data_IF_744341234105
#
_entry.id   IF_744341234105
#
_cell.length_a   1.000
_cell.length_b   1.000
_cell.length_c   1.000
_cell.angle_alpha   90.00
_cell.angle_beta   90.00
_cell.angle_gamma   90.00
#
_symmetry.space_group_name_H-M   'P 1'
#
loop_
_entity.id
_entity.type
_entity.pdbx_description
1 polymer ?
#
# COMPACT_ATOMS: atom_id res chain seq x y z
N UNK A 1 -34.27 -27.11 22.18
CA UNK A 1 -34.35 -27.38 20.89
C UNK A 1 -32.76 -27.11 20.03
N UNK A 2 -32.54 -28.37 19.97
CA UNK A 2 -31.73 -28.99 19.48
C UNK A 2 -31.51 -28.92 17.79
N UNK A 3 -31.01 -28.42 17.30
CA UNK A 3 -31.59 -28.40 15.64
C UNK A 3 -30.03 -29.17 14.85
N UNK A 4 -30.51 -30.56 15.24
CA UNK A 4 -29.70 -31.26 14.12
C UNK A 4 -30.54 -31.84 13.32
N UNK A 5 -30.17 -31.03 11.86
CA UNK A 5 -30.94 -31.64 10.86
C UNK A 5 -30.18 -32.88 9.97
N UNK A 6 -30.43 -33.20 9.46
CA UNK A 6 -29.57 -34.56 8.82
C UNK A 6 -28.82 -34.13 7.29
N UNK A 7 -27.42 -34.84 7.90
CA UNK A 7 -26.21 -34.04 6.69
C UNK A 7 -26.40 -34.22 5.18
N UNK A 8 -27.64 -34.65 4.65
CA UNK A 8 -27.88 -34.62 3.34
C UNK A 8 -27.79 -33.28 2.75
N UNK A 9 -27.61 -32.33 3.22
CA UNK A 9 -28.41 -31.51 2.89
C UNK A 9 -27.73 -30.10 2.60
N UNK A 10 -25.82 -30.68 3.21
CA UNK A 10 -25.34 -29.27 3.20
C UNK A 10 -24.11 -28.68 1.81
N UNK A 11 -24.25 -27.83 1.44
CA UNK A 11 -23.84 -27.21 -0.16
C UNK A 11 -22.33 -27.94 -0.02
N UNK A 12 -21.92 -28.44 -1.37
CA UNK A 12 -20.70 -29.22 -1.53
C UNK A 12 -19.24 -28.18 -1.61
N UNK A 13 -19.26 -26.95 -0.88
CA UNK A 13 -17.79 -26.69 0.07
C UNK A 13 -17.04 -27.37 0.49
N UNK A 14 -18.27 -27.50 1.53
CA UNK A 14 -17.96 -28.27 3.53
C UNK A 14 -16.81 -29.35 3.39
N UNK A 15 -16.96 -30.11 2.23
CA UNK A 15 -16.73 -31.86 2.12
C UNK A 15 -15.35 -31.61 1.75
N UNK A 16 -14.75 -30.39 1.31
CA UNK A 16 -12.99 -30.34 0.94
C UNK A 16 -12.13 -30.08 2.26
N UNK A 17 -12.86 -29.34 2.97
CA UNK A 17 -12.06 -29.42 4.35
C UNK A 17 -11.79 -30.49 4.96
N UNK A 18 -12.78 -31.33 5.31
CA UNK A 18 -12.56 -32.53 5.88
C UNK A 18 -11.38 -33.42 5.56
N UNK A 19 -11.12 -33.77 3.89
CA UNK A 19 -10.45 -34.22 3.37
C UNK A 19 -9.15 -33.84 3.77
N UNK A 20 -8.89 -32.40 3.51
CA UNK A 20 -7.04 -32.03 3.73
C UNK A 20 -6.97 -32.29 5.04
N UNK A 21 -7.46 -32.26 6.05
CA UNK A 21 -7.16 -32.68 7.37
C UNK A 21 -7.05 -34.22 7.40
N UNK A 22 -7.66 -35.13 6.57
CA UNK A 22 -7.11 -36.29 7.23
C UNK A 22 -6.17 -37.03 6.21
N UNK A 23 -5.88 -36.25 4.76
CA UNK A 23 -4.69 -35.96 4.22
C UNK A 23 -3.34 -35.68 4.98
N UNK A 24 -3.37 -34.96 5.20
CA UNK A 24 -2.33 -34.16 6.34
C UNK A 24 -2.11 -35.32 7.62
N UNK A 25 -2.94 -35.62 8.01
CA UNK A 25 -2.69 -36.93 9.65
C UNK A 25 -2.01 -37.99 8.81
N UNK A 26 -2.26 -38.38 8.18
CA UNK A 26 -2.43 -39.34 7.04
C UNK A 26 -0.78 -39.69 6.68
N UNK A 27 -0.01 -38.34 6.04
CA UNK A 27 0.78 -37.87 5.60
C UNK A 27 2.32 -37.77 6.59
N UNK A 28 1.46 -37.14 8.03
CA UNK A 28 2.29 -36.64 9.19
C UNK A 28 2.35 -38.08 9.70
N UNK A 29 1.85 -38.85 9.93
CA UNK A 29 1.47 -40.63 10.20
C UNK A 29 2.51 -41.28 9.80
N UNK A 30 2.54 -41.09 8.43
CA UNK A 30 3.36 -41.93 7.72
C UNK A 30 5.07 -41.59 7.55
N UNK A 31 5.22 -40.34 8.01
CA UNK A 31 6.13 -39.62 8.11
C UNK A 31 7.13 -39.92 9.43
N UNK A 32 6.03 -39.88 10.20
CA UNK A 32 6.79 -40.20 11.59
C UNK A 32 6.99 -42.00 11.44
N UNK A 33 6.22 -43.19 11.40
CA UNK A 33 6.71 -44.37 11.10
C UNK A 33 7.69 -44.84 9.93
N UNK A 34 8.09 -43.97 8.84
CA UNK A 34 9.15 -44.00 8.33
C UNK A 34 10.40 -43.43 9.04
N UNK A 35 10.29 -42.21 9.86
CA UNK A 35 11.34 -42.33 10.75
C UNK A 35 11.86 -43.04 11.82
N UNK A 36 10.52 -43.71 12.64
CA UNK A 36 11.09 -44.82 13.43
C UNK A 36 11.21 -46.03 12.98
N UNK A 37 11.39 -46.18 11.72
CA UNK A 37 11.84 -47.47 10.86
C UNK A 37 13.34 -47.31 10.28
N UNK A 38 13.90 -46.22 10.21
CA UNK A 38 15.19 -45.69 9.75
C UNK A 38 16.35 -46.79 10.52
N UNK A 39 17.46 -47.24 10.20
CA UNK A 39 18.48 -47.62 11.00
C UNK A 39 19.18 -46.43 12.18
N UNK A 40 19.33 -46.77 13.31
CA UNK A 40 19.75 -45.66 14.23
C UNK A 40 20.77 -44.15 13.96
N UNK A 41 21.62 -44.81 13.55
CA UNK A 41 23.02 -43.87 12.66
C UNK A 41 22.37 -43.02 11.37
N UNK A 42 21.18 -43.60 10.96
CA UNK A 42 20.14 -42.43 9.63
C UNK A 42 20.05 -41.30 10.45
N UNK A 43 18.74 -42.18 11.56
CA UNK A 43 17.89 -40.64 12.57
C UNK A 43 18.42 -39.86 13.18
N UNK A 44 19.81 -40.32 13.91
CA UNK A 44 20.72 -39.51 14.13
C UNK A 44 21.52 -38.28 13.48
N UNK A 45 21.54 -38.64 11.91
CA UNK A 45 22.14 -38.04 11.01
C UNK A 45 21.19 -37.33 10.64
N UNK A 46 19.41 -37.48 10.26
CA UNK A 46 18.46 -36.63 9.57
C UNK A 46 18.40 -35.68 11.20
N UNK A 47 18.58 -36.26 12.22
CA UNK A 47 18.01 -35.15 13.44
C UNK A 47 19.00 -34.06 13.02
N UNK A 48 20.31 -34.47 13.20
CA UNK A 48 21.54 -33.42 13.13
C UNK A 48 20.99 -32.14 12.24
N UNK A 49 20.63 -32.93 10.53
CA UNK A 49 20.91 -32.08 9.24
C UNK A 49 19.58 -31.35 10.02
N UNK A 50 18.88 -31.35 10.24
CA UNK A 50 17.20 -30.92 10.62
C UNK A 50 17.70 -29.81 11.95
N UNK A 51 18.39 -30.15 12.75
CA UNK A 51 18.71 -29.07 13.93
C UNK A 51 19.82 -28.01 13.11
N UNK A 52 20.59 -28.52 12.30
CA UNK A 52 21.61 -27.81 11.66
C UNK A 52 21.09 -26.97 10.61
N UNK A 53 20.06 -27.01 10.18
CA UNK A 53 19.23 -26.45 8.93
C UNK A 53 18.34 -25.31 9.72
N UNK A 54 17.62 -25.71 11.03
CA UNK A 54 16.96 -24.81 11.81
C UNK A 54 18.03 -23.99 12.88
N UNK A 55 19.55 -24.30 12.87
CA UNK A 55 20.50 -22.72 13.33
C UNK A 55 20.90 -22.23 12.28
N UNK A 56 20.59 -22.31 11.04
CA UNK A 56 21.15 -22.11 9.30
C UNK A 56 20.00 -20.72 9.00
N UNK A 57 18.90 -21.34 9.11
CA UNK A 57 17.50 -20.65 8.77
C UNK A 57 17.54 -18.92 9.33
N UNK A 58 17.43 -19.24 10.93
CA UNK A 58 17.30 -17.95 11.23
C UNK A 58 17.89 -16.36 10.70
N UNK A 59 19.43 -16.99 9.94
CA UNK A 59 20.35 -16.18 9.94
C UNK A 59 20.31 -15.94 8.40
N UNK A 60 19.30 -16.68 7.67
CA UNK A 60 18.98 -16.17 6.15
C UNK A 60 17.58 -15.60 6.05
N UNK A 61 16.54 -15.35 7.22
CA UNK A 61 16.18 -14.34 7.33
C UNK A 61 17.21 -13.17 7.55
N UNK A 62 17.14 -12.60 6.16
CA UNK A 62 18.59 -11.17 6.23
C UNK A 62 17.02 -10.13 6.92
N UNK A 63 17.83 -9.46 7.69
CA UNK A 63 17.13 -7.88 8.18
C UNK A 63 16.55 -7.41 6.65
N UNK A 64 15.26 -7.91 6.38
CA UNK A 64 14.38 -7.17 5.16
C UNK A 64 14.56 -5.84 5.84
N UNK A 65 15.32 -4.87 5.26
CA UNK A 65 15.25 -2.87 5.66
C UNK A 65 14.41 -2.80 4.90
N UNK A 66 13.41 -2.58 6.46
CA UNK A 66 11.45 -2.17 5.76
C UNK A 66 12.10 -1.12 5.63
N UNK A 67 12.13 -0.39 4.61
CA UNK A 67 13.02 0.99 3.99
C UNK A 67 11.57 2.00 5.23
N UNK A 68 12.10 3.21 4.78
CA UNK A 68 11.11 4.46 6.10
C UNK A 68 9.76 4.41 5.91
N UNK A 69 9.13 3.96 5.14
CA UNK A 69 7.71 3.77 4.99
C UNK A 69 7.86 1.70 4.88
N UNK A 70 6.92 1.28 5.93
CA UNK A 70 6.82 0.10 5.84
C UNK A 70 5.72 -0.52 4.71
N UNK A 71 6.36 -1.46 3.93
CA UNK A 71 5.05 -1.86 2.81
C UNK A 71 4.90 -0.93 1.30
N UNK A 72 5.95 0.35 1.49
CA UNK A 72 6.37 0.79 0.41
C UNK A 72 6.83 0.21 -0.58
N UNK A 73 6.13 0.10 -1.98
CA UNK A 73 6.92 -0.72 -3.09
C UNK A 73 7.39 0.53 -4.02
N UNK A 74 8.93 0.12 -4.65
CA UNK A 74 9.53 1.16 -5.24
C UNK A 74 9.24 0.59 -6.63
N UNK A 75 8.72 1.48 -7.64
CA UNK A 75 8.78 1.23 -9.42
C UNK A 75 10.19 1.05 -9.53
N UNK A 76 10.77 -0.22 -10.09
CA UNK A 76 11.88 -0.19 -10.94
C UNK A 76 11.60 -1.52 -12.14
N UNK A 77 11.56 -1.02 -13.58
CA UNK A 77 11.96 0.26 -13.81
C UNK A 77 10.72 1.53 -13.44
N UNK A 78 11.17 2.99 -13.47
CA UNK A 78 10.13 4.13 -13.22
C UNK A 78 9.19 3.81 -14.32
N UNK A 79 7.59 4.09 -14.02
CA UNK A 79 7.06 4.27 -15.02
C UNK A 79 6.05 5.55 -15.02
N UNK A 80 5.54 6.02 -16.24
CA UNK A 80 4.46 6.87 -15.97
C UNK A 80 3.19 6.13 -16.01
N UNK A 81 2.28 6.46 -15.36
CA UNK A 81 1.06 6.23 -15.05
C UNK A 81 0.12 6.47 -16.11
N UNK A 82 -0.80 5.61 -16.45
CA UNK A 82 -2.25 6.22 -17.06
C UNK A 82 -2.44 7.58 -16.76
N UNK A 83 -2.96 8.46 -17.63
CA UNK A 83 -3.59 9.91 -17.80
C UNK A 83 -4.87 9.31 -17.14
N UNK A 84 -5.19 10.15 -15.44
CA UNK A 84 -6.54 9.79 -15.38
C UNK A 84 -6.84 11.62 -15.36
N UNK A 85 -8.61 11.75 -15.18
CA UNK A 85 -9.14 12.88 -15.27
C UNK A 85 -9.75 12.86 -13.70
N UNK A 86 -9.76 13.95 -13.27
CA UNK A 86 -10.50 14.38 -11.84
C UNK A 86 -10.83 15.90 -12.19
N UNK A 87 -11.68 16.20 -11.23
CA UNK A 87 -12.42 17.48 -10.55
C UNK A 87 -12.06 18.10 -9.47
N UNK A 88 -11.67 19.60 -9.68
CA UNK A 88 -12.06 20.65 -8.29
C UNK A 88 -13.13 20.77 -8.13
N UNK A 89 -13.30 21.80 -7.20
CA UNK A 89 -14.60 22.07 -6.30
C UNK A 89 -15.72 22.83 -7.59
N UNK A 90 -14.89 23.75 -8.71
CA UNK A 90 -15.21 24.25 -9.78
C UNK A 90 -16.35 23.38 -10.37
N UNK A 91 -15.87 22.09 -10.58
CA UNK A 91 -16.23 21.23 -11.74
C UNK A 91 -14.81 21.60 -12.98
N UNK A 92 -13.84 22.02 -12.72
CA UNK A 92 -12.66 22.03 -13.53
C UNK A 92 -12.09 20.85 -13.83
N UNK A 93 -11.74 19.78 -15.03
CA UNK A 93 -11.46 18.78 -15.17
C UNK A 93 -9.89 19.18 -15.35
N UNK A 94 -8.83 18.02 -14.59
CA UNK A 94 -7.57 18.21 -13.61
C UNK A 94 -7.13 16.79 -14.50
N UNK A 95 -5.81 16.62 -14.57
CA UNK A 95 -4.41 15.67 -15.00
C UNK A 95 -3.59 15.94 -13.64
N UNK A 96 -2.53 14.95 -13.71
CA UNK A 96 -1.14 15.11 -12.68
C UNK A 96 -0.48 15.99 -13.48
N UNK A 97 -0.97 16.26 -14.86
CA UNK A 97 0.28 17.30 -15.96
C UNK A 97 0.13 18.36 -15.82
N UNK A 98 -0.68 18.80 -14.72
CA UNK A 98 -1.22 20.36 -14.06
C UNK A 98 -0.56 20.70 -13.01
N UNK A 99 0.25 19.55 -12.56
CA UNK A 99 1.13 19.33 -11.21
C UNK A 99 2.41 19.42 -11.06
N UNK A 100 3.21 19.45 -12.83
CA UNK A 100 4.48 19.03 -12.87
C UNK A 100 5.16 20.70 -12.51
N UNK A 101 6.54 19.55 -12.45
CA UNK A 101 7.55 20.67 -11.29
C UNK A 101 7.42 20.42 -9.83
N UNK A 102 6.86 19.61 -9.44
CA UNK A 102 6.48 19.30 -7.91
C UNK A 102 6.80 17.79 -8.13
N UNK A 103 7.20 17.46 -6.72
CA UNK A 103 7.23 15.76 -6.53
C UNK A 103 5.57 15.82 -5.61
N UNK A 104 4.94 15.15 -6.44
CA UNK A 104 3.70 14.73 -5.83
C UNK A 104 3.74 13.65 -4.70
N UNK A 105 2.67 13.56 -4.19
CA UNK A 105 2.03 12.43 -3.21
C UNK A 105 0.61 12.65 -3.36
N UNK A 106 0.13 11.44 -4.35
CA UNK A 106 -1.42 11.20 -4.73
C UNK A 106 -2.07 10.31 -4.04
N UNK A 107 -3.44 10.39 -3.11
CA UNK A 107 -4.01 9.88 -2.22
C UNK A 107 -5.36 9.63 -3.11
N UNK A 108 -5.47 8.22 -3.43
CA UNK A 108 -7.32 7.71 -3.49
C UNK A 108 -7.63 7.11 -2.33
N UNK A 109 -8.82 8.11 -2.18
CA UNK A 109 -9.79 7.44 -1.07
C UNK A 109 -10.80 7.87 -0.89
N UNK A 110 -11.91 7.69 0.25
CA UNK A 110 -13.47 7.81 0.12
C UNK A 110 -13.96 7.83 1.43
N UNK A 111 -14.92 8.73 1.79
CA UNK A 111 -15.94 8.81 3.05
C UNK A 111 -16.09 7.40 3.78
N UNK A 112 -16.67 6.51 3.22
CA UNK A 112 -17.07 5.52 3.58
C UNK A 112 -15.53 4.74 4.00
N UNK A 113 -13.99 5.02 3.47
CA UNK A 113 -12.82 3.87 3.50
C UNK A 113 -12.56 4.22 5.29
N UNK A 114 -12.88 3.78 6.53
CA UNK A 114 -12.23 3.96 7.39
C UNK A 114 -10.55 4.47 7.16
N UNK A 115 -10.19 3.36 7.00
CA UNK A 115 -8.43 3.27 6.82
C UNK A 115 -8.38 4.56 5.90
N UNK A 116 -8.43 5.40 5.23
CA UNK A 116 -8.22 6.83 4.45
C UNK A 116 -8.76 7.81 5.53
N UNK A 117 -9.87 7.76 5.97
CA UNK A 117 -10.33 8.84 6.71
C UNK A 117 -9.37 9.00 8.24
N UNK A 118 -8.69 7.64 8.36
CA UNK A 118 -7.62 8.22 9.29
C UNK A 118 -6.60 8.47 9.10
N UNK A 119 -6.02 8.39 7.91
CA UNK A 119 -4.68 8.80 7.66
C UNK A 119 -4.65 10.44 6.75
N UNK A 120 -6.20 10.90 6.55
CA UNK A 120 -6.20 12.17 5.85
C UNK A 120 -5.72 13.66 6.79
N UNK A 121 -5.57 13.12 8.14
CA UNK A 121 -4.81 14.40 9.00
C UNK A 121 -3.19 14.05 9.20
N UNK A 122 -3.11 13.30 9.07
CA UNK A 122 -1.29 13.34 8.91
C UNK A 122 -0.91 13.72 7.32
N UNK A 123 -2.16 13.34 6.17
CA UNK A 123 -1.41 14.22 4.83
C UNK A 123 -1.32 15.59 4.81
N UNK A 124 -2.72 16.21 5.89
CA UNK A 124 -2.65 17.98 6.03
C UNK A 124 -2.02 17.74 7.06
N UNK A 125 -1.21 17.45 7.79
CA UNK A 125 0.27 17.81 8.22
C UNK A 125 1.48 17.50 7.67
N UNK A 126 1.26 16.72 6.69
CA UNK A 126 2.88 16.90 5.97
C UNK A 126 2.74 17.38 5.02
N UNK A 127 1.73 17.91 4.32
CA UNK A 127 1.69 19.50 3.68
C UNK A 127 1.97 20.17 4.24
N UNK A 128 1.87 20.79 5.42
CA UNK A 128 1.91 22.20 6.21
C UNK A 128 3.69 21.63 6.47
N UNK A 129 4.04 20.53 6.66
CA UNK A 129 5.69 20.60 7.15
C UNK A 129 5.75 20.62 6.11
N UNK A 130 5.88 20.37 4.75
CA UNK A 130 6.64 20.45 3.47
C UNK A 130 6.09 21.77 2.95
N UNK A 131 5.69 22.64 3.12
CA UNK A 131 5.29 23.68 2.45
C UNK A 131 6.48 24.56 2.15
N UNK A 132 6.84 25.43 1.08
CA UNK A 132 7.77 26.28 0.37
C UNK A 132 8.74 25.12 -0.48
N UNK A 133 8.28 23.73 -0.73
CA UNK A 133 9.18 22.81 -1.49
C UNK A 133 8.90 22.56 -2.12
N UNK A 134 8.96 21.86 -3.33
CA UNK A 134 8.53 21.96 -4.69
C UNK A 134 7.98 20.39 -4.49
N UNK A 135 6.81 20.22 -3.95
CA UNK A 135 5.78 18.95 -3.55
C UNK A 135 4.47 19.74 -2.99
N UNK A 136 3.54 18.54 -3.71
CA UNK A 136 2.32 18.49 -3.13
C UNK A 136 1.45 17.15 -2.96
N UNK A 137 0.10 17.54 -2.56
CA UNK A 137 -0.73 16.14 -2.26
C UNK A 137 -1.84 16.50 -2.86
N UNK A 138 -2.26 15.28 -3.38
CA UNK A 138 -3.19 15.43 -4.09
C UNK A 138 -4.03 14.13 -3.74
N UNK A 139 -5.32 14.38 -2.96
CA UNK A 139 -6.18 13.80 -2.36
C UNK A 139 -6.99 13.63 -2.78
N UNK A 140 -7.67 12.58 -3.90
CA UNK A 140 -8.67 12.16 -5.08
C UNK A 140 -9.81 11.20 -3.93
N UNK A 141 -10.71 12.36 -3.95
CA UNK A 141 -12.01 11.18 -3.53
C UNK A 141 -12.73 10.65 -4.92
N UNK A 142 -13.34 9.58 -4.28
CA UNK A 142 -13.80 8.59 -5.01
C UNK A 142 -15.25 7.84 -4.99
N UNK A 143 -15.71 8.91 -3.72
CA UNK A 143 -16.91 9.00 -3.63
C UNK A 143 -17.78 8.96 -4.50
N UNK A 144 -19.22 8.33 -4.73
CA UNK A 144 -20.06 8.91 -6.45
C UNK A 144 -21.04 9.80 -6.21
N UNK A 145 -20.67 10.50 -5.07
CA UNK A 145 -21.57 11.80 -4.66
C UNK A 145 -20.48 12.46 -3.65
N UNK A 146 -20.29 13.48 -4.14
CA UNK A 146 -19.11 14.49 -3.67
C UNK A 146 -19.80 15.70 -2.61
N UNK A 147 -20.88 15.62 -3.02
CA UNK A 147 -21.45 16.65 -1.39
C UNK A 147 -21.28 15.68 -0.27
N UNK A 148 -20.81 14.35 0.03
CA UNK A 148 -20.44 13.88 1.49
C UNK A 148 -19.10 14.74 1.81
N UNK A 149 -18.04 15.11 0.76
CA UNK A 149 -16.47 15.37 0.86
C UNK A 149 -15.88 16.57 1.73
N UNK A 150 -16.89 17.42 1.79
CA UNK A 150 -16.66 18.98 1.85
C UNK A 150 -16.83 18.39 4.20
N UNK A 151 -18.38 18.10 4.13
CA UNK A 151 -18.21 17.64 5.78
C UNK A 151 -17.41 16.92 6.47
N UNK A 152 -16.54 16.12 5.43
CA UNK A 152 -15.64 15.30 6.16
C UNK A 152 -14.07 16.26 6.41
N UNK A 153 -14.20 17.35 5.95
CA UNK A 153 -12.60 18.39 5.70
C UNK A 153 -12.64 18.82 6.77
N UNK A 154 -14.25 19.25 7.13
CA UNK A 154 -14.79 19.99 8.11
C UNK A 154 -14.33 19.27 9.30
N UNK A 155 -14.86 18.11 9.98
CA UNK A 155 -14.76 17.44 10.96
C UNK A 155 -13.66 17.07 11.13
N UNK A 156 -12.89 16.59 9.88
CA UNK A 156 -10.73 15.95 10.00
C UNK A 156 -9.93 17.32 10.66
N UNK A 157 -10.65 18.54 10.10
CA UNK A 157 -9.93 19.74 10.86
C UNK A 157 -8.65 19.33 9.22
N UNK A 158 -8.97 19.53 8.23
CA UNK A 158 -7.67 19.51 6.97
C UNK A 158 -7.82 20.26 6.00
N UNK A 159 -7.60 22.02 6.54
CA UNK A 159 -7.85 23.02 5.34
C UNK A 159 -7.09 23.17 4.67
N UNK A 160 -5.69 22.56 4.52
CA UNK A 160 -4.93 22.72 3.55
C UNK A 160 -4.86 21.88 2.29
N UNK A 161 -5.48 20.91 2.41
CA UNK A 161 -5.75 19.94 1.12
C UNK A 161 -6.83 20.37 0.62
N UNK A 162 -6.53 20.78 -1.28
CA UNK A 162 -7.57 20.92 -1.98
C UNK A 162 -8.59 19.93 -1.93
N UNK A 163 -9.20 20.09 -2.51
CA UNK A 163 -10.76 18.71 -2.87
C UNK A 163 -10.77 18.69 -3.77
N UNK A 164 -10.43 17.10 -4.28
CA UNK A 164 -10.32 16.70 -5.77
C UNK A 164 -11.34 15.29 -5.65
N UNK A 165 -12.40 14.95 -6.89
CA UNK A 165 -13.05 14.13 -6.51
C UNK A 165 -13.27 13.46 -8.31
N UNK A 166 -13.28 12.12 -8.30
CA UNK A 166 -13.16 11.00 -9.43
C UNK A 166 -14.72 10.17 -9.21
N UNK A 167 -15.85 10.31 -9.14
CA UNK A 167 -16.84 9.72 -8.90
C UNK A 167 -17.79 9.03 -9.60
N UNK A 168 -16.23 8.50 -10.60
CA UNK A 168 -16.38 7.41 -12.17
C UNK A 168 -15.00 6.28 -11.60
N UNK A 169 -14.40 6.67 -10.40
CA UNK A 169 -13.25 6.04 -10.19
C UNK A 169 -12.27 5.45 -11.12
N UNK A 170 -12.04 6.33 -12.18
CA UNK A 170 -10.87 6.37 -12.87
C UNK A 170 -9.99 5.77 -12.87
N UNK A 171 -9.16 6.56 -11.84
CA UNK A 171 -8.09 6.44 -11.04
C UNK A 171 -7.32 4.52 -10.66
N UNK A 172 -8.66 4.58 -9.69
CA UNK A 172 -8.68 3.08 -9.52
C UNK A 172 -8.77 2.59 -10.54
N UNK A 173 -9.55 1.93 -11.89
CA UNK A 173 -9.84 1.39 -12.93
C UNK A 173 -8.18 1.52 -13.79
N UNK A 174 -7.74 2.67 -13.83
CA UNK A 174 -6.84 2.45 -14.94
C UNK A 174 -5.15 2.29 -14.13
N UNK A 175 -4.84 2.44 -12.68
CA UNK A 175 -3.97 2.11 -12.61
C UNK A 175 -3.98 0.67 -11.65
N UNK A 176 -5.30 -0.11 -11.68
CA UNK A 176 -5.13 -1.67 -11.35
C UNK A 176 -5.52 -1.62 -9.91
N UNK A 177 -5.68 -0.85 -9.07
CA UNK A 177 -5.70 -0.92 -7.95
C UNK A 177 -6.52 -1.40 -7.20
N UNK A 178 -6.03 -2.15 -6.14
CA UNK A 178 -6.71 -4.00 -5.34
C UNK A 178 -7.64 -3.20 -4.50
N UNK A 179 -7.51 -1.45 -3.79
CA UNK A 179 -8.50 -1.02 -2.84
C UNK A 179 -8.02 0.12 -2.24
N UNK A 180 -8.78 1.16 -1.54
CA UNK A 180 -7.84 2.07 -0.84
C UNK A 180 -7.63 1.75 0.54
N UNK A 181 -6.92 2.58 1.50
CA UNK A 181 -6.25 3.93 0.68
C UNK A 181 -5.03 3.58 -0.52
N UNK A 182 -4.69 3.90 -1.75
CA UNK A 182 -3.78 3.93 -2.48
C UNK A 182 -3.45 5.08 -2.82
N UNK A 183 -1.74 5.12 -2.03
CA UNK A 183 -0.93 6.01 -2.51
C UNK A 183 -0.30 6.02 -3.68
N UNK A 184 0.67 7.42 -4.24
CA UNK A 184 1.28 6.98 -5.18
C UNK A 184 2.11 8.22 -5.16
N UNK A 185 3.67 8.25 -5.13
CA UNK A 185 4.65 8.85 -5.03
C UNK A 185 5.33 9.35 -6.98
N UNK A 186 5.10 10.55 -7.52
CA UNK A 186 5.10 11.07 -8.76
C UNK A 186 6.01 12.03 -8.79
N UNK A 187 7.36 11.76 -9.44
CA UNK A 187 7.94 12.59 -9.89
C UNK A 187 8.02 13.91 -10.65
N UNK A 188 8.85 15.09 -10.58
CA UNK A 188 8.15 16.01 -11.23
C UNK A 188 8.28 16.38 -12.59
N UNK A 189 8.47 14.77 -13.44
CA UNK A 189 8.33 14.61 -14.95
C UNK A 189 7.33 13.85 -15.10
N UNK A 190 6.03 13.73 -13.57
CA UNK A 190 4.63 12.47 -14.19
C UNK A 190 5.15 11.36 -13.92
N UNK A 191 6.49 10.80 -13.29
CA UNK A 191 6.53 9.04 -13.53
C UNK A 191 6.71 9.06 -11.71
N UNK A 192 5.65 7.35 -11.82
CA UNK A 192 5.74 6.88 -10.53
C UNK A 192 6.96 6.47 -10.06
N UNK A 193 7.39 6.61 -8.82
CA UNK A 193 8.73 6.09 -7.98
C UNK A 193 8.05 5.21 -7.55
N UNK A 194 7.34 5.01 -6.56
CA UNK A 194 6.32 3.87 -5.43
C UNK A 194 5.43 4.53 -5.45
N UNK A 195 4.65 3.45 -4.79
CA UNK A 195 3.19 3.60 -4.44
C UNK A 195 2.88 2.75 -2.77
N UNK A 196 2.05 3.13 -2.58
CA UNK A 196 1.78 2.16 -1.13
C UNK A 196 0.26 1.91 -1.23
N UNK A 197 -0.70 0.36 -0.96
CA UNK A 197 -1.83 0.36 -0.66
C UNK A 197 -1.99 0.31 0.84
N UNK A 198 -2.91 0.63 1.36
CA UNK A 198 -3.36 1.39 3.38
C UNK A 198 -2.79 2.09 3.65
N UNK A 199 -3.31 2.55 4.54
CA UNK A 199 -3.29 3.81 5.38
C UNK A 199 -1.51 3.69 5.95
N UNK A 200 -0.92 5.00 5.89
CA UNK A 200 0.26 5.34 6.63
C UNK A 200 0.20 6.35 7.32
N UNK A 201 0.90 6.86 8.86
CA UNK A 201 1.61 8.13 8.96
C UNK A 201 2.82 8.67 8.21
N UNK A 202 1.69 9.80 7.32
CA UNK A 202 2.29 10.12 6.13
C UNK A 202 3.52 11.14 6.58
N UNK A 203 3.04 12.10 7.65
CA UNK A 203 4.12 13.36 8.94
C UNK A 203 5.16 12.88 9.45
N UNK A 204 5.51 11.47 9.69
CA UNK A 204 6.04 11.04 10.20
C UNK A 204 7.61 11.49 9.89
N UNK A 205 8.89 11.76 10.91
CA UNK A 205 10.52 12.30 10.50
C UNK A 205 10.91 11.19 9.03
N UNK A 206 10.81 10.33 9.12
CA UNK A 206 11.32 9.32 8.21
C UNK A 206 10.71 9.14 7.07
N UNK A 207 9.62 9.22 6.48
CA UNK A 207 8.31 9.60 5.69
C UNK A 207 9.02 10.83 4.69
N UNK A 208 8.92 11.90 5.73
CA UNK A 208 9.49 13.22 5.47
C UNK A 208 11.12 13.62 4.53
N UNK A 209 11.93 12.72 5.56
CA UNK A 209 13.16 12.65 5.04
C UNK A 209 13.24 11.57 4.01
N UNK A 210 12.61 10.88 3.93
CA UNK A 210 12.64 9.60 2.44
C UNK A 210 11.87 10.78 1.38
N UNK A 211 10.56 11.29 1.52
CA UNK A 211 10.19 11.86 0.14
C UNK A 211 11.15 13.48 0.05
N UNK A 212 11.87 14.09 0.73
CA UNK A 212 12.86 14.93 0.71
C UNK A 212 14.34 14.37 -0.33
N UNK A 213 14.66 13.15 -0.61
CA UNK A 213 15.14 13.05 -1.60
C UNK A 213 14.63 13.01 -2.66
N UNK A 214 13.75 12.76 -2.91
CA UNK A 214 13.13 12.88 -4.47
C UNK A 214 12.71 14.29 -4.47
N UNK A 215 13.01 15.09 -3.31
CA UNK A 215 12.01 16.70 -3.98
C UNK A 215 13.47 16.97 -5.57
N UNK A 216 12.45 18.05 -6.36
CA UNK A 216 13.34 18.44 -7.28
C UNK A 216 13.68 19.57 -7.05
N UNK A 217 15.34 19.54 -7.76
CA UNK A 217 16.20 20.49 -7.75
C UNK A 217 15.96 21.57 -7.85
N UNK A 218 16.09 22.59 -6.89
CA UNK A 218 15.77 24.25 -7.34
C UNK A 218 16.44 24.42 -8.22
N UNK A 219 15.58 25.16 -9.39
CA UNK A 219 16.11 25.86 -10.81
C UNK A 219 17.40 26.89 -10.26
N UNK A 220 18.61 26.69 -10.95
CA UNK A 220 19.59 27.28 -10.86
C UNK A 220 19.59 29.07 -10.63
N UNK A 221 19.95 29.26 -10.04
CA UNK A 221 20.07 31.10 -10.22
C UNK A 221 20.85 31.58 -11.35
N UNK A 222 19.74 32.01 -12.09
CA UNK A 222 20.59 32.79 -13.39
C UNK A 222 21.08 33.91 -12.95
N UNK A 223 22.46 33.61 -12.96
CA UNK A 223 23.56 34.40 -12.89
C UNK A 223 23.42 35.31 -14.20
N UNK A 224 22.90 36.20 -13.93
CA UNK A 224 23.30 37.51 -15.01
C UNK A 224 24.36 38.03 -15.12
N UNK A 225 25.35 37.04 -16.20
CA UNK A 225 26.93 37.50 -16.82
C UNK A 225 26.69 39.03 -17.68
N UNK A 226 26.48 40.09 -16.76
CA UNK A 226 26.41 41.42 -17.21
C UNK A 226 27.42 41.74 -18.23
N UNK A 227 26.92 42.21 -19.46
CA UNK A 227 27.83 43.20 -20.46
C UNK A 227 28.00 44.26 -19.99
#
# INVERSE_FOLDING_TARGET
>A
MTAAGDAEKRPPHIVLVFWELDLTLTFVKGFCAMILFMPKSFRILLLAAIAAIMIVLPSFAGAQDRGPIPGLLMKQPPQKPSVIVFHDTDGKQLSLRNFRGKLLLVNLWATWCVPCVKEMPSLSRLKAKMEGQNFDVIAINEDRDDNLVEPFYDKLKIPNLALYTDPLNNATKSWDIPGLPASFIIDENGVEIARLYGATEWDSPQVISFLQNYLPSPPLPIVKTGM
#
